data_IF_003166285181
#
_entry.id   IF_003166285181
#
_cell.length_a   1.000
_cell.length_b   1.000
_cell.length_c   1.000
_cell.angle_alpha   90.00
_cell.angle_beta   90.00
_cell.angle_gamma   90.00
#
_symmetry.space_group_name_H-M   'P 1'
#
loop_
_entity.id
_entity.type
_entity.pdbx_description
1 polymer ?
#
# COMPACT_ATOMS: atom_id res chain seq x y z
N UNK A 1 -13.84 23.45 -19.53
CA UNK A 1 -12.79 22.87 -18.37
C UNK A 1 -13.10 21.94 -17.61
N UNK A 2 -12.87 20.75 -17.91
CA UNK A 2 -12.93 20.07 -16.89
C UNK A 2 -12.02 20.05 -15.80
N UNK A 3 -12.96 19.79 -14.45
CA UNK A 3 -12.63 20.12 -13.79
C UNK A 3 -11.49 19.28 -13.25
N UNK A 4 -10.00 19.50 -12.72
CA UNK A 4 -8.71 18.44 -12.46
C UNK A 4 -9.41 18.09 -11.50
N UNK A 5 -9.45 16.51 -11.28
CA UNK A 5 -9.39 16.00 -10.11
C UNK A 5 -8.23 15.62 -9.40
N UNK A 6 -8.56 16.59 -8.79
CA UNK A 6 -6.95 16.15 -7.61
C UNK A 6 -7.22 15.23 -6.14
N UNK A 7 -6.48 14.57 -5.87
CA UNK A 7 -7.12 13.65 -4.87
C UNK A 7 -6.59 14.49 -3.57
N UNK A 8 -7.54 14.92 -2.43
CA UNK A 8 -6.93 15.24 -1.24
C UNK A 8 -5.49 14.78 -0.61
N UNK A 9 -5.63 13.55 -0.30
CA UNK A 9 -4.12 12.86 -0.28
C UNK A 9 -3.05 13.72 -0.35
N UNK A 10 -2.19 13.55 0.11
CA UNK A 10 -0.68 14.26 0.27
C UNK A 10 0.88 12.83 0.42
N UNK A 11 0.92 12.80 -0.58
CA UNK A 11 1.57 11.73 -0.82
C UNK A 11 3.14 12.16 -0.46
N UNK A 12 4.30 11.07 0.32
CA UNK A 12 5.51 11.64 0.51
C UNK A 12 6.23 11.09 -0.29
N UNK A 13 7.11 12.28 -0.98
CA UNK A 13 8.08 11.59 -1.57
C UNK A 13 9.18 10.18 -1.32
N UNK A 14 9.68 9.82 -2.13
CA UNK A 14 10.35 8.60 -1.54
C UNK A 14 11.27 8.50 -0.57
N UNK A 15 12.30 10.00 -0.74
CA UNK A 15 13.74 9.89 0.18
C UNK A 15 12.64 11.14 1.72
N UNK A 16 11.63 11.33 1.58
CA UNK A 16 10.86 11.68 3.06
C UNK A 16 10.35 10.35 3.40
N UNK A 17 9.78 9.42 2.80
CA UNK A 17 9.18 7.86 3.01
C UNK A 17 10.04 7.69 4.08
N UNK A 18 11.36 7.24 3.14
CA UNK A 18 12.69 6.60 4.20
C UNK A 18 12.90 6.90 5.23
N UNK A 19 13.46 8.48 5.40
CA UNK A 19 13.39 9.07 6.61
C UNK A 19 12.56 8.75 7.60
N UNK A 20 11.18 8.91 7.17
CA UNK A 20 9.92 8.72 8.33
C UNK A 20 10.27 7.37 8.32
N UNK A 21 10.02 6.51 7.63
CA UNK A 21 10.37 4.47 7.83
C UNK A 21 11.44 4.62 8.99
N UNK A 22 12.79 4.91 8.97
CA UNK A 22 14.28 5.04 9.59
C UNK A 22 13.70 5.65 10.67
N UNK A 23 12.96 6.69 10.60
CA UNK A 23 12.34 7.30 12.36
C UNK A 23 11.65 6.24 13.23
N UNK A 24 9.98 5.81 12.53
CA UNK A 24 9.55 4.78 13.03
C UNK A 24 9.74 3.46 13.10
N UNK A 25 10.95 3.13 12.70
CA UNK A 25 11.81 1.54 13.20
C UNK A 25 12.61 2.08 14.29
N UNK A 26 13.21 3.01 14.67
CA UNK A 26 13.73 3.53 15.64
C UNK A 26 12.89 3.59 17.20
N UNK A 27 11.36 4.37 16.71
CA UNK A 27 10.63 4.45 17.35
C UNK A 27 10.07 3.20 17.71
N UNK A 28 9.68 2.05 16.79
CA UNK A 28 9.05 0.98 17.35
C UNK A 28 10.26 -0.02 18.38
N UNK A 29 11.24 0.18 18.50
CA UNK A 29 11.98 -0.42 18.73
C UNK A 29 12.26 -0.02 20.53
N UNK A 30 12.61 1.48 20.74
CA UNK A 30 12.25 2.13 21.59
C UNK A 30 11.31 2.11 22.74
N UNK A 31 9.99 1.81 21.97
CA UNK A 31 8.67 1.47 22.98
C UNK A 31 7.94 0.54 22.90
N UNK A 32 8.98 -0.41 22.00
CA UNK A 32 8.50 -2.14 21.45
C UNK A 32 6.71 -1.96 21.42
N UNK A 33 6.63 -1.57 20.40
CA UNK A 33 5.52 -0.84 19.43
C UNK A 33 5.55 -1.25 17.74
N UNK A 34 4.39 -2.27 17.80
CA UNK A 34 4.51 -2.76 16.40
C UNK A 34 4.24 -1.69 15.03
N UNK A 35 4.88 -2.12 13.62
CA UNK A 35 4.63 -1.12 12.65
C UNK A 35 4.40 -2.08 11.65
N UNK A 36 3.97 -1.84 10.77
CA UNK A 36 3.11 -2.46 9.64
C UNK A 36 3.28 -1.42 8.31
N UNK A 37 4.10 -1.90 7.31
CA UNK A 37 4.24 -1.49 6.24
C UNK A 37 3.58 -2.32 4.91
N UNK A 38 2.20 -1.71 3.67
CA UNK A 38 1.83 -2.42 2.51
C UNK A 38 2.75 -1.61 1.47
N UNK A 39 2.33 -2.80 0.38
CA UNK A 39 3.56 -2.37 -0.71
C UNK A 39 1.87 -2.90 -1.65
N UNK A 40 1.26 -1.98 -2.40
CA UNK A 40 0.14 -1.82 -3.36
C UNK A 40 0.84 -1.30 -4.92
N UNK A 41 0.68 -2.66 -5.62
CA UNK A 41 0.77 -2.40 -7.13
C UNK A 41 -0.56 -2.49 -7.93
N UNK A 42 -1.27 -1.88 -9.36
CA UNK A 42 -2.10 -2.62 -9.74
C UNK A 42 -1.55 -2.74 -11.05
N UNK A 43 -2.78 -3.26 -11.83
CA UNK A 43 -2.49 -3.10 -13.11
C UNK A 43 -4.63 -3.37 -13.83
N UNK A 44 -4.13 -2.62 -14.94
CA UNK A 44 -5.43 -2.38 -15.81
C UNK A 44 -5.71 -3.01 -17.03
N UNK A 45 -6.40 -3.55 -17.05
CA UNK A 45 -7.41 -3.95 -18.26
C UNK A 45 -8.00 -2.46 -18.86
N UNK A 46 -8.30 -2.00 -20.52
CA UNK A 46 -6.60 -2.01 -20.91
C UNK A 46 -5.63 -1.48 -20.48
N UNK A 47 -4.38 -1.48 -20.63
CA UNK A 47 -3.15 -1.61 -19.98
C UNK A 47 -2.63 -0.53 -20.91
N UNK A 48 -3.28 0.79 -20.80
CA UNK A 48 -3.41 1.99 -22.24
C UNK A 48 -2.85 2.68 -20.85
N UNK A 49 -1.84 4.07 -21.79
CA UNK A 49 -1.98 5.12 -20.29
C UNK A 49 -2.77 5.87 -19.86
N UNK A 50 -4.14 5.99 -20.31
CA UNK A 50 -4.98 6.59 -19.90
C UNK A 50 -5.86 5.98 -18.86
N UNK A 51 -6.14 4.33 -18.89
CA UNK A 51 -6.43 3.85 -17.98
C UNK A 51 -5.35 3.63 -16.69
N UNK A 52 -4.22 3.81 -16.83
CA UNK A 52 -3.51 3.79 -15.81
C UNK A 52 -3.53 4.96 -14.91
N UNK A 53 -3.55 6.20 -15.67
CA UNK A 53 -3.88 6.97 -15.11
C UNK A 53 -4.68 7.37 -14.15
N UNK A 54 -6.22 6.76 -14.66
CA UNK A 54 -7.29 6.46 -14.32
C UNK A 54 -7.33 5.77 -12.85
N UNK A 55 -6.21 4.51 -13.03
CA UNK A 55 -6.17 3.67 -12.11
C UNK A 55 -5.69 4.44 -10.46
N UNK A 56 -4.16 5.33 -11.29
CA UNK A 56 -3.45 6.23 -10.28
C UNK A 56 -4.81 7.04 -9.27
N UNK A 57 -5.33 7.61 -9.98
CA UNK A 57 -6.60 8.45 -9.34
C UNK A 57 -7.52 7.71 -8.53
N UNK A 58 -7.76 6.49 -9.38
CA UNK A 58 -8.91 6.04 -8.12
C UNK A 58 -7.93 5.31 -6.97
N UNK A 59 -6.30 4.60 -6.95
CA UNK A 59 -6.27 4.14 -6.03
C UNK A 59 -5.80 5.38 -4.76
N UNK A 60 -5.56 6.18 -5.21
CA UNK A 60 -4.98 7.76 -4.54
C UNK A 60 -6.35 7.98 -3.71
N UNK A 61 -7.47 7.54 -4.39
CA UNK A 61 -8.97 8.36 -3.67
C UNK A 61 -9.44 7.11 -2.83
N UNK A 62 -8.72 5.83 -3.23
CA UNK A 62 -9.15 5.00 -2.13
C UNK A 62 -8.16 4.86 -1.03
N UNK A 63 -7.18 4.91 -0.98
CA UNK A 63 -5.98 5.89 0.47
C UNK A 63 -6.65 6.83 1.18
N UNK A 64 -6.91 7.81 0.27
CA UNK A 64 -7.63 8.98 1.21
C UNK A 64 -8.47 8.47 1.65
N UNK A 65 -9.46 7.57 1.18
CA UNK A 65 -10.86 7.24 2.33
C UNK A 65 -10.44 6.24 3.02
N UNK A 66 -9.51 5.74 2.83
CA UNK A 66 -9.25 4.50 4.38
C UNK A 66 -8.18 4.64 5.01
N UNK A 67 -7.22 5.80 4.84
CA UNK A 67 -6.08 5.87 5.32
C UNK A 67 -6.12 6.93 6.61
N UNK A 68 -5.88 6.01 7.96
CA UNK A 68 -5.54 7.44 9.24
C UNK A 68 -4.85 8.72 8.98
N UNK A 69 -5.23 8.99 9.53
CA UNK A 69 -4.33 11.04 9.59
C UNK A 69 -2.65 10.28 9.92
N UNK A 70 -2.11 9.26 10.74
CA UNK A 70 -0.81 8.33 11.18
C UNK A 70 -0.43 8.01 10.21
N UNK A 71 -0.88 7.57 8.83
CA UNK A 71 -1.05 6.96 8.00
C UNK A 71 0.09 7.62 7.08
N UNK A 72 0.83 6.69 6.32
CA UNK A 72 2.34 7.53 5.77
C UNK A 72 2.49 7.04 4.24
N UNK A 73 1.60 7.64 3.64
CA UNK A 73 1.49 6.84 2.27
C UNK A 73 2.84 8.01 1.12
N UNK A 74 3.15 6.94 0.51
CA UNK A 74 4.12 7.07 -0.66
C UNK A 74 4.31 5.98 -2.19
N UNK A 75 4.25 7.33 -3.30
CA UNK A 75 4.13 6.66 -4.07
C UNK A 75 5.72 6.35 -4.77
N UNK A 76 5.72 5.12 -5.47
CA UNK A 76 7.48 4.84 -5.58
C UNK A 76 7.39 4.28 -6.96
N UNK A 77 7.76 4.79 -8.00
CA UNK A 77 7.27 3.94 -9.17
C UNK A 77 5.95 3.69 -9.66
N UNK A 78 6.08 2.65 -9.88
CA UNK A 78 4.43 2.31 -10.32
C UNK A 78 3.86 1.27 -8.53
N UNK A 79 4.27 1.72 -7.81
CA UNK A 79 4.04 1.20 -6.94
C UNK A 79 3.50 2.38 -5.53
N UNK A 80 2.38 1.51 -4.89
CA UNK A 80 2.17 2.30 -3.22
C UNK A 80 3.07 2.07 -2.11
N UNK A 81 3.47 2.72 -0.89
CA UNK A 81 3.85 2.13 -0.21
C UNK A 81 3.12 2.91 0.94
N UNK A 82 2.68 2.07 1.90
CA UNK A 82 2.01 2.61 3.07
C UNK A 82 2.70 2.37 4.20
N UNK A 83 3.06 3.58 5.00
CA UNK A 83 3.43 3.05 6.13
C UNK A 83 2.20 3.32 7.63
N UNK A 84 2.21 1.99 8.63
CA UNK A 84 0.87 2.26 9.29
C UNK A 84 1.95 1.95 10.63
N UNK A 85 2.27 2.83 11.18
CA UNK A 85 2.68 3.19 12.85
C UNK A 85 1.61 2.54 13.75
N UNK A 86 2.19 1.99 14.99
CA UNK A 86 1.61 1.48 16.12
C UNK A 86 0.56 0.56 15.91
N UNK A 87 0.86 -0.15 14.86
CA UNK A 87 0.19 -1.14 14.22
C UNK A 87 0.71 -2.68 14.11
N UNK A 88 0.29 -3.91 14.53
CA UNK A 88 0.33 -5.49 14.64
C UNK A 88 -0.12 -5.58 13.16
N UNK A 89 0.56 -7.06 13.39
CA UNK A 89 -0.18 -7.95 12.08
C UNK A 89 -1.77 -7.70 12.11
N UNK A 90 -2.79 -7.71 13.11
CA UNK A 90 -3.75 -7.60 12.83
C UNK A 90 -4.70 -6.76 12.81
N UNK A 91 -4.04 -5.31 13.04
CA UNK A 91 -4.45 -4.05 12.82
C UNK A 91 -3.85 -3.94 11.29
N UNK A 92 -2.88 -4.22 10.93
CA UNK A 92 -2.63 -4.26 9.16
C UNK A 92 -3.38 -5.21 8.34
N UNK A 93 -3.63 -6.78 8.51
CA UNK A 93 -5.16 -7.41 8.00
C UNK A 93 -6.15 -6.48 8.11
N UNK A 94 -6.79 -5.96 8.88
CA UNK A 94 -7.67 -4.93 8.98
C UNK A 94 -7.79 -4.10 7.68
N UNK A 95 -6.52 -3.35 8.05
CA UNK A 95 -6.84 -2.29 7.69
C UNK A 95 -6.33 -2.56 5.57
N UNK A 96 -5.96 -4.05 5.58
CA UNK A 96 -5.69 -4.54 3.70
C UNK A 96 -7.27 -4.85 3.63
N UNK A 97 -8.08 -5.52 4.28
CA UNK A 97 -9.41 -5.85 4.16
C UNK A 97 -10.53 -4.78 3.66
N UNK A 98 -10.28 -3.58 4.48
CA UNK A 98 -11.03 -2.45 4.10
C UNK A 98 -10.37 -1.85 2.80
N UNK A 99 -9.28 -1.78 2.38
CA UNK A 99 -8.52 -1.18 1.23
C UNK A 99 -9.21 -2.47 -0.28
N UNK A 100 -9.38 -4.05 0.10
CA UNK A 100 -9.53 -4.80 -0.92
C UNK A 100 -10.90 -4.86 -0.77
N UNK A 101 -11.79 -3.92 -0.36
CA UNK A 101 -13.22 -3.97 -0.31
C UNK A 101 -13.55 -2.97 -1.75
N UNK A 102 -12.78 -1.72 -2.02
CA UNK A 102 -12.60 -1.15 -2.78
C UNK A 102 -12.16 -1.27 -3.91
N UNK A 103 -11.13 -2.05 -3.67
CA UNK A 103 -10.83 -2.42 -5.10
C UNK A 103 -11.28 -3.88 -5.60
N UNK A 104 -11.88 -4.51 -5.20
CA UNK A 104 -13.14 -5.56 -5.37
C UNK A 104 -14.65 -5.08 -5.54
N UNK A 105 -14.41 -3.95 -5.55
CA UNK A 105 -15.58 -3.42 -6.12
C UNK A 105 -15.69 -3.70 -7.90
N UNK A 106 -17.47 -3.27 -8.66
CA UNK A 106 -17.04 -3.56 -9.96
C UNK A 106 -16.17 -2.91 -10.95
N UNK A 107 -16.31 -3.07 -12.20
CA UNK A 107 -15.66 -1.96 -12.89
C UNK A 107 -15.67 -1.06 -12.82
N UNK A 108 -14.50 -0.09 -12.37
CA UNK A 108 -14.46 1.41 -12.04
C UNK A 108 -14.88 2.54 -13.69
N UNK A 109 -16.06 3.27 -13.54
CA UNK A 109 -16.00 4.43 -14.18
C UNK A 109 -15.20 5.37 -13.74
N UNK A 110 -13.73 5.68 -14.16
CA UNK A 110 -13.82 7.01 -13.83
C UNK A 110 -12.43 7.94 -14.86
N UNK A 111 -13.27 9.28 -14.96
CA UNK A 111 -13.19 10.58 -15.99
C UNK A 111 -13.37 9.94 -17.29
N UNK A 112 -14.56 8.88 -17.08
CA UNK A 112 -15.46 8.83 -18.57
C UNK A 112 -14.52 7.31 -18.82
N UNK A 113 -13.40 6.99 -18.79
CA UNK A 113 -12.67 6.07 -19.11
C UNK A 113 -13.33 4.66 -18.30
N UNK A 114 -13.55 4.05 -18.66
CA UNK A 114 -13.84 2.31 -18.22
C UNK A 114 -12.65 1.39 -18.04
N UNK A 115 -12.16 0.90 -17.12
CA UNK A 115 -11.20 0.50 -16.73
C UNK A 115 -11.35 -1.45 -15.87
N UNK A 116 -11.01 -1.99 -16.12
CA UNK A 116 -10.85 -3.39 -14.84
C UNK A 116 -9.49 -2.97 -14.20
N UNK A 117 -9.19 -3.40 -12.89
CA UNK A 117 -8.87 -2.54 -11.93
C UNK A 117 -8.06 -4.44 -11.15
N UNK A 118 -7.10 -4.59 -11.45
CA UNK A 118 -6.41 -5.90 -10.44
C UNK A 118 -5.52 -5.16 -9.20
N UNK A 119 -5.78 -4.97 -7.98
CA UNK A 119 -4.98 -4.69 -7.00
C UNK A 119 -4.04 -5.91 -6.10
N UNK A 120 -2.83 -5.74 -6.26
CA UNK A 120 -2.06 -6.38 -5.34
C UNK A 120 -1.49 -6.11 -4.30
N UNK A 121 -1.80 -6.58 -3.12
CA UNK A 121 -1.11 -6.09 -2.08
C UNK A 121 -0.06 -6.75 -1.00
N UNK A 122 1.31 -6.63 -0.41
CA UNK A 122 1.85 -7.02 0.49
C UNK A 122 1.84 -6.66 1.47
N UNK A 123 2.07 -7.16 2.48
CA UNK A 123 2.19 -6.62 4.16
C UNK A 123 3.03 -7.53 4.43
N UNK A 124 3.86 -6.81 5.64
CA UNK A 124 4.81 -7.28 6.52
C UNK A 124 4.89 -6.33 7.71
N UNK A 125 5.06 -6.59 8.83
CA UNK A 125 5.11 -6.31 10.04
C UNK A 125 6.22 -6.19 10.83
N UNK A 126 6.50 -4.87 11.41
CA UNK A 126 8.00 -5.19 12.62
C UNK A 126 7.14 -5.50 14.05
N UNK A 127 7.55 -6.50 14.80
CA UNK A 127 7.44 -6.58 16.19
C UNK A 127 7.70 -5.73 16.74
N UNK A 128 7.01 -4.84 18.14
CA UNK A 128 7.87 -3.85 18.78
C UNK A 128 9.44 -4.50 19.30
N UNK A 129 9.75 -5.76 19.39
CA UNK A 129 10.85 -6.70 20.02
C UNK A 129 11.48 -6.79 18.98
N UNK A 130 11.23 -6.45 17.38
CA UNK A 130 12.29 -6.92 16.58
C UNK A 130 13.63 -6.37 16.17
N UNK A 131 14.84 -6.78 15.72
CA UNK A 131 15.96 -6.36 15.29
C UNK A 131 16.24 -6.15 13.55
N UNK A 132 14.70 -6.30 13.11
CA UNK A 132 15.19 -6.30 11.63
C UNK A 132 15.15 -5.00 11.18
N UNK A 133 16.03 -4.98 10.02
CA UNK A 133 16.03 -3.28 9.82
C UNK A 133 15.38 -2.88 8.72
N UNK A 134 15.35 -1.43 8.74
CA UNK A 134 14.22 -1.05 7.87
C UNK A 134 13.74 -1.34 6.62
N UNK A 135 15.36 -1.28 5.77
CA UNK A 135 15.36 -2.52 4.78
C UNK A 135 14.95 -3.82 4.27
N UNK A 136 15.04 -4.44 5.32
CA UNK A 136 14.53 -5.84 5.44
C UNK A 136 12.91 -5.55 5.67
N UNK A 137 12.34 -4.98 6.65
CA UNK A 137 10.67 -4.51 6.27
C UNK A 137 10.56 -4.17 5.01
N UNK A 138 11.07 -3.73 4.08
CA UNK A 138 11.09 -2.75 3.11
C UNK A 138 10.93 -4.49 2.05
N UNK A 139 11.86 -4.93 1.88
CA UNK A 139 12.39 -6.34 1.31
C UNK A 139 11.10 -7.38 1.56
N UNK A 140 10.82 -7.50 3.08
CA UNK A 140 10.00 -8.62 3.65
C UNK A 140 8.40 -8.16 2.72
N UNK A 141 8.12 -6.48 2.84
CA UNK A 141 6.94 -5.94 2.66
C UNK A 141 7.00 -6.52 0.96
N UNK A 142 8.03 -6.27 -0.04
CA UNK A 142 8.40 -6.58 -1.76
C UNK A 142 8.33 -8.05 -1.28
N UNK A 143 8.56 -8.85 -1.17
CA UNK A 143 8.29 -10.28 -1.30
C UNK A 143 6.95 -10.75 -1.13
N UNK A 144 6.15 -10.34 -0.08
CA UNK A 144 4.82 -10.62 -0.09
C UNK A 144 4.14 -9.84 -0.94
N UNK A 145 4.39 -9.01 -1.67
CA UNK A 145 3.73 -8.32 -2.89
C UNK A 145 3.60 -9.03 -4.33
N UNK A 146 5.25 -9.51 -4.37
CA UNK A 146 5.78 -10.31 -5.26
C UNK A 146 4.98 -11.53 -5.48
N UNK A 147 5.00 -12.23 -4.33
CA UNK A 147 4.40 -13.27 -4.01
C UNK A 147 2.37 -13.47 -4.81
N UNK A 148 1.79 -12.19 -4.48
CA UNK A 148 0.48 -11.77 -4.59
C UNK A 148 0.34 -11.43 -5.92
N UNK A 149 1.15 -11.18 -7.09
CA UNK A 149 1.19 -10.83 -8.07
C UNK A 149 1.62 -12.06 -9.21
N UNK A 150 2.86 -13.00 -8.54
CA UNK A 150 3.06 -14.22 -9.51
C UNK A 150 2.03 -15.16 -9.34
N UNK A 151 0.94 -14.95 -8.07
CA UNK A 151 0.25 -16.03 -8.11
C UNK A 151 -0.96 -15.54 -8.39
N UNK A 152 -1.25 -14.12 -8.63
CA UNK A 152 -2.72 -13.61 -9.34
C UNK A 152 -2.98 -13.08 -7.93
N UNK A 153 -2.97 -13.25 -6.91
CA UNK A 153 -3.82 -13.01 -5.44
C UNK A 153 -4.62 -11.89 -5.28
N UNK A 154 -5.55 -11.50 -5.65
CA UNK A 154 -6.37 -10.24 -5.30
C UNK A 154 -6.59 -9.78 -3.58
N UNK A 155 -6.47 -10.72 -3.34
CA UNK A 155 -6.16 -10.50 -1.77
C UNK A 155 -4.63 -10.51 -1.04
N UNK A 156 -4.40 -9.27 0.19
CA UNK A 156 -3.18 -9.36 0.69
C UNK A 156 -2.19 -10.60 0.82
N UNK A 157 -1.55 -10.51 0.73
CA UNK A 157 -0.58 -11.39 1.07
C UNK A 157 0.40 -10.83 1.98
N UNK A 158 0.57 -11.62 3.36
CA UNK A 158 1.29 -11.28 4.71
C UNK A 158 2.28 -12.28 4.67
N UNK A 159 3.13 -11.57 4.52
CA UNK A 159 5.17 -11.85 4.65
C UNK A 159 5.11 -12.97 5.62
N UNK A 160 4.73 -13.06 6.97
CA UNK A 160 4.51 -14.09 8.01
C UNK A 160 3.96 -15.08 7.75
N UNK A 161 3.24 -15.21 6.66
CA UNK A 161 2.02 -16.49 6.42
C UNK A 161 3.03 -17.56 4.85
N UNK A 162 3.74 -16.69 4.17
CA UNK A 162 4.70 -17.29 3.03
C UNK A 162 5.19 -18.26 3.66
N UNK A 163 5.54 -19.36 2.94
CA UNK A 163 6.05 -20.83 3.13
C UNK A 163 7.63 -20.42 2.55
N UNK A 164 8.66 -20.63 3.10
CA UNK A 164 9.85 -20.27 2.24
C UNK A 164 10.48 -21.62 2.46
#
# INVERSE_FOLDING_TARGET
MEPSFEPDIELYPPESFKTLLEHEVKRSRRYSAPLTILRLAFETQPADPQAQRSAEVFTINVLNLRLRDTDIPCRQENEFLVLIPSTDEQGGRMACERLEKLFHMEQKTFDRVSFELSAFMGMATLPGDSSISSEELLQNASEALQHARVNRLTNAVIFSEIKH
#
